data_IF_748487306812
#
_entry.id   IF_748487306812
#
_cell.length_a   1.000
_cell.length_b   1.000
_cell.length_c   1.000
_cell.angle_alpha   90.00
_cell.angle_beta   90.00
_cell.angle_gamma   90.00
#
_symmetry.space_group_name_H-M   'P 1'
#
loop_
_entity.id
_entity.type
_entity.pdbx_description
1 polymer ?
#
# COMPACT_ATOMS: atom_id res chain seq x y z
N UNK A 1 33.10 26.67 -12.34
CA UNK A 1 34.24 25.61 -12.20
C UNK A 1 34.13 23.94 -13.43
N UNK A 2 35.00 23.91 -13.65
CA UNK A 2 34.95 22.86 -15.26
C UNK A 2 34.29 21.30 -15.17
N UNK A 3 33.36 20.78 -15.60
CA UNK A 3 33.01 19.75 -15.78
C UNK A 3 34.25 18.28 -15.48
N UNK A 4 35.11 18.84 -16.69
CA UNK A 4 36.65 18.02 -16.81
C UNK A 4 37.41 17.67 -15.11
N UNK A 5 37.23 18.72 -14.02
CA UNK A 5 37.92 18.78 -12.82
C UNK A 5 36.75 17.66 -12.33
N UNK A 6 35.17 17.60 -12.24
CA UNK A 6 34.42 16.57 -11.40
C UNK A 6 34.47 15.26 -11.91
N UNK A 7 34.26 14.76 -13.60
CA UNK A 7 34.85 13.72 -13.93
C UNK A 7 36.09 12.98 -13.41
N UNK A 8 37.39 14.34 -13.40
CA UNK A 8 38.76 13.58 -12.99
C UNK A 8 38.58 12.86 -11.63
N UNK A 9 37.58 13.47 -10.87
CA UNK A 9 37.87 13.00 -9.18
C UNK A 9 36.49 12.03 -9.11
N UNK A 10 36.24 11.73 -9.63
CA UNK A 10 34.97 10.95 -9.75
C UNK A 10 35.71 9.12 -9.58
N UNK A 11 36.33 8.59 -10.12
CA UNK A 11 37.45 7.27 -9.68
C UNK A 11 38.03 7.70 -8.08
N UNK A 12 38.40 8.71 -7.69
CA UNK A 12 39.31 9.00 -6.70
C UNK A 12 37.89 9.01 -5.36
N UNK A 13 36.75 9.83 -5.85
CA UNK A 13 35.35 9.32 -4.56
C UNK A 13 35.23 7.77 -4.31
N UNK A 14 34.50 7.00 -5.98
CA UNK A 14 34.38 5.69 -5.59
C UNK A 14 35.38 4.23 -5.33
N UNK A 15 36.91 4.84 -5.29
CA UNK A 15 37.76 4.15 -4.26
C UNK A 15 37.75 4.58 -3.52
N UNK A 16 37.58 5.87 -2.35
CA UNK A 16 37.35 5.97 -1.33
C UNK A 16 36.44 5.28 -0.60
N UNK A 17 35.36 4.92 -1.36
CA UNK A 17 33.81 4.41 -0.97
C UNK A 17 33.96 3.49 -0.31
N UNK A 18 35.37 2.26 -1.59
CA UNK A 18 35.31 1.07 -1.85
C UNK A 18 36.30 0.40 -0.88
N UNK A 19 37.25 1.43 -0.31
CA UNK A 19 38.12 1.06 0.64
C UNK A 19 37.37 0.91 1.90
N UNK A 20 36.38 1.98 2.20
CA UNK A 20 36.33 2.48 3.68
C UNK A 20 34.76 1.34 3.44
N UNK A 21 34.10 1.05 2.93
CA UNK A 21 32.99 0.50 2.66
C UNK A 21 32.75 -1.03 2.33
N UNK A 22 32.89 -2.17 3.14
CA UNK A 22 32.72 -3.58 2.45
C UNK A 22 31.87 -4.14 1.43
N UNK A 23 30.49 -3.20 2.12
CA UNK A 23 29.72 -3.51 0.62
C UNK A 23 29.74 -2.91 -0.80
N UNK A 24 30.49 -1.86 -0.87
CA UNK A 24 30.71 -1.38 -2.02
C UNK A 24 31.21 -1.86 -2.46
N UNK A 25 32.59 -2.52 -2.02
CA UNK A 25 33.70 -3.18 -2.45
C UNK A 25 32.90 -4.24 -3.41
N UNK A 26 32.04 -5.23 -2.70
CA UNK A 26 31.96 -6.22 -3.38
C UNK A 26 30.51 -5.72 -4.07
N UNK A 27 30.17 -4.90 -4.23
CA UNK A 27 28.81 -4.29 -5.11
C UNK A 27 30.17 -3.82 -6.58
N UNK A 28 31.03 -3.17 -6.57
CA UNK A 28 32.17 -2.95 -7.77
C UNK A 28 32.90 -4.56 -8.41
N UNK A 29 33.12 -5.36 -7.66
CA UNK A 29 33.11 -6.30 -8.24
C UNK A 29 32.18 -7.36 -9.55
N UNK A 30 31.02 -7.16 -9.27
CA UNK A 30 29.37 -7.34 -9.99
C UNK A 30 29.38 -7.72 -11.17
N UNK A 31 30.29 -6.29 -11.71
CA UNK A 31 30.21 -5.93 -13.51
C UNK A 31 32.26 -5.48 -13.88
N UNK A 32 32.46 -6.23 -14.44
CA UNK A 32 33.33 -5.42 -15.80
C UNK A 32 32.32 -4.99 -16.92
N UNK A 33 33.28 -3.21 -16.68
CA UNK A 33 32.71 -2.50 -18.16
C UNK A 33 33.39 -1.51 -18.09
N UNK A 34 33.20 -0.54 -19.45
CA UNK A 34 33.51 0.89 -19.91
C UNK A 34 32.60 1.72 -19.72
N UNK A 35 32.41 3.00 -18.98
CA UNK A 35 31.74 3.73 -18.65
C UNK A 35 32.64 5.01 -19.19
N UNK A 36 32.04 6.02 -20.45
CA UNK A 36 32.05 6.68 -20.52
C UNK A 36 31.32 7.95 -20.57
N UNK A 37 31.66 9.34 -19.65
CA UNK A 37 30.65 10.09 -19.07
C UNK A 37 31.59 11.46 -20.51
N UNK A 38 30.73 12.44 -21.20
CA UNK A 38 31.08 13.13 -21.92
C UNK A 38 30.39 14.12 -22.41
N UNK A 39 30.57 15.11 -23.11
CA UNK A 39 29.78 16.26 -23.89
C UNK A 39 29.61 16.43 -25.23
N UNK A 40 28.33 16.34 -25.41
CA UNK A 40 28.01 15.87 -26.88
C UNK A 40 29.11 15.78 -27.96
N UNK A 41 29.37 17.14 -28.04
CA UNK A 41 30.21 17.78 -29.19
C UNK A 41 31.75 17.26 -28.45
N UNK A 42 31.86 15.81 -28.15
CA UNK A 42 32.96 15.60 -27.92
C UNK A 42 34.42 16.58 -27.39
N UNK A 43 34.13 17.84 -26.43
CA UNK A 43 34.85 18.42 -26.27
C UNK A 43 35.51 18.11 -24.45
N UNK A 44 34.75 17.29 -24.35
CA UNK A 44 35.23 17.18 -22.54
C UNK A 44 34.31 15.63 -22.76
N UNK A 45 35.31 14.87 -21.98
CA UNK A 45 35.35 13.50 -21.95
C UNK A 45 36.46 12.88 -21.19
N UNK A 46 35.60 11.35 -20.17
CA UNK A 46 36.40 10.65 -19.75
C UNK A 46 35.94 9.31 -19.64
N UNK A 47 36.98 8.37 -19.82
CA UNK A 47 36.13 7.03 -19.49
C UNK A 47 36.33 6.64 -17.60
N UNK A 48 36.07 5.26 -17.67
CA UNK A 48 36.07 4.93 -16.76
C UNK A 48 36.13 3.31 -17.00
N UNK A 49 36.92 2.45 -16.49
CA UNK A 49 37.00 0.89 -16.76
C UNK A 49 36.99 0.23 -15.39
N UNK A 50 36.05 -0.59 -14.64
CA UNK A 50 35.74 -1.36 -14.27
C UNK A 50 35.98 -2.49 -14.44
N UNK A 51 37.07 -3.18 -13.58
CA UNK A 51 37.60 -4.17 -13.88
C UNK A 51 38.10 -5.38 -12.33
N UNK A 52 37.11 -6.06 -11.91
CA UNK A 52 37.60 -7.27 -10.72
C UNK A 52 37.33 -6.18 -9.62
N UNK A 53 36.59 -5.25 -9.41
CA UNK A 53 36.62 -4.20 -8.22
C UNK A 53 37.43 -3.56 -8.45
N UNK A 54 38.38 -3.08 -9.18
CA UNK A 54 39.21 -1.85 -9.41
C UNK A 54 38.79 -1.05 -10.27
N UNK A 55 39.41 0.13 -10.54
CA UNK A 55 38.32 1.78 -11.30
C UNK A 55 39.76 1.98 -11.80
N UNK A 56 39.76 1.82 -13.22
CA UNK A 56 41.21 2.91 -13.70
C UNK A 56 40.20 4.15 -14.43
N UNK A 57 40.64 4.95 -14.46
CA UNK A 57 40.15 6.82 -15.44
C UNK A 57 41.58 7.08 -16.61
N UNK A 58 40.76 7.37 -17.78
CA UNK A 58 41.85 7.72 -18.74
C UNK A 58 40.47 9.09 -19.59
N UNK A 59 41.52 10.23 -19.80
CA UNK A 59 41.02 11.58 -20.11
C UNK A 59 40.76 11.43 -21.81
N UNK A 60 39.57 11.71 -22.10
CA UNK A 60 39.58 11.83 -23.24
C UNK A 60 38.04 10.96 -23.39
N UNK A 61 38.03 10.81 -25.20
CA UNK A 61 36.86 9.99 -25.84
C UNK A 61 36.86 8.36 -26.08
N UNK A 62 36.49 7.65 -25.19
CA UNK A 62 36.61 5.78 -25.48
C UNK A 62 36.12 5.90 -27.01
N UNK A 63 36.56 5.02 -27.65
CA UNK A 63 36.26 4.43 -28.98
C UNK A 63 34.85 3.44 -28.90
N UNK A 64 35.13 2.77 -27.95
CA UNK A 64 34.23 1.63 -27.64
C UNK A 64 33.55 1.69 -26.19
N UNK A 65 32.73 2.30 -25.69
CA UNK A 65 32.22 2.10 -24.42
C UNK A 65 31.38 1.09 -23.76
N UNK A 66 30.98 1.10 -23.08
CA UNK A 66 29.98 -0.20 -22.90
C UNK A 66 28.23 0.71 -22.73
N UNK A 67 28.82 1.33 -21.51
CA UNK A 67 27.87 2.89 -21.05
C UNK A 67 28.57 3.86 -21.77
N UNK A 68 27.62 4.90 -22.17
CA UNK A 68 28.09 6.02 -22.90
C UNK A 68 26.94 7.07 -21.87
N UNK A 69 27.21 8.34 -20.67
CA UNK A 69 26.55 9.09 -20.86
C UNK A 69 26.95 10.85 -21.13
N UNK A 70 26.09 11.10 -21.33
CA UNK A 70 26.04 12.60 -22.40
C UNK A 70 25.74 13.59 -22.19
N UNK A 71 25.97 14.75 -21.51
CA UNK A 71 25.30 16.01 -21.06
C UNK A 71 25.68 16.93 -22.61
N UNK A 72 24.48 17.42 -22.88
CA UNK A 72 24.54 18.20 -23.92
C UNK A 72 25.59 19.65 -23.87
N UNK A 73 25.43 20.04 -22.69
CA UNK A 73 27.31 20.90 -22.63
C UNK A 73 27.46 20.67 -21.62
N UNK A 74 29.04 21.51 -21.43
CA UNK A 74 29.76 21.51 -20.09
C UNK A 74 28.91 21.94 -19.21
N UNK A 75 28.33 22.98 -19.32
CA UNK A 75 27.38 23.84 -17.86
C UNK A 75 26.46 22.93 -17.51
N UNK A 76 25.71 22.32 -18.07
CA UNK A 76 24.81 20.70 -17.81
C UNK A 76 25.41 19.80 -17.04
N UNK A 77 26.61 19.53 -17.52
CA UNK A 77 27.09 18.31 -16.90
C UNK A 77 27.83 18.54 -15.37
N UNK A 78 27.99 20.13 -15.61
CA UNK A 78 28.31 20.61 -13.94
C UNK A 78 27.19 20.47 -13.23
N UNK A 79 25.92 21.60 -13.58
CA UNK A 79 25.18 21.76 -12.44
C UNK A 79 24.47 20.02 -12.57
N UNK A 80 24.82 19.42 -13.20
CA UNK A 80 23.79 17.91 -12.81
C UNK A 80 24.46 17.29 -11.89
N UNK A 81 25.87 17.21 -11.71
CA UNK A 81 26.32 16.74 -10.93
C UNK A 81 27.29 17.23 -9.41
N UNK A 82 27.28 18.21 -9.58
CA UNK A 82 27.66 19.50 -8.59
C UNK A 82 26.45 19.05 -7.08
N UNK A 83 27.27 18.69 -6.34
CA UNK A 83 26.31 18.69 -4.80
C UNK A 83 25.74 20.41 -4.79
N UNK A 84 25.04 20.41 -3.54
CA UNK A 84 23.75 19.80 -3.49
C UNK A 84 22.73 19.45 -4.28
N UNK A 85 22.64 18.29 -5.15
CA UNK A 85 21.78 17.87 -6.49
C UNK A 85 20.60 18.01 -6.29
N UNK A 86 20.28 18.85 -7.56
CA UNK A 86 18.82 19.14 -7.92
C UNK A 86 17.89 18.00 -8.44
N UNK A 87 17.16 17.45 -8.00
CA UNK A 87 16.58 16.34 -8.89
C UNK A 87 15.37 16.94 -9.66
N UNK A 88 14.36 18.01 -9.33
CA UNK A 88 14.16 18.32 -10.93
C UNK A 88 14.55 18.94 -11.72
N UNK A 89 15.85 19.60 -11.40
CA UNK A 89 16.52 19.77 -12.60
C UNK A 89 17.33 18.87 -12.99
N UNK A 90 17.31 17.40 -12.93
CA UNK A 90 18.24 15.96 -13.26
C UNK A 90 16.68 15.18 -14.07
N UNK A 91 15.58 15.56 -13.69
CA UNK A 91 14.52 14.90 -14.26
C UNK A 91 14.19 15.95 -15.73
N UNK A 92 14.13 17.46 -15.57
CA UNK A 92 14.11 18.29 -16.77
C UNK A 92 15.22 17.70 -17.56
N UNK A 93 16.08 18.00 -17.51
CA UNK A 93 17.55 17.26 -18.01
C UNK A 93 17.11 16.09 -18.73
N UNK A 94 16.60 15.04 -18.59
CA UNK A 94 16.42 14.27 -19.32
C UNK A 94 15.45 14.25 -19.65
N UNK A 95 14.04 14.69 -19.73
CA UNK A 95 12.92 15.05 -20.49
C UNK A 95 13.34 15.52 -22.00
N UNK A 96 14.13 16.72 -21.22
CA UNK A 96 14.65 17.45 -22.33
C UNK A 96 15.74 16.82 -23.38
N UNK A 97 16.04 15.85 -23.25
CA UNK A 97 17.55 15.03 -23.58
C UNK A 97 19.01 15.91 -23.52
N UNK A 98 19.08 17.11 -22.58
CA UNK A 98 19.80 17.64 -22.24
C UNK A 98 21.05 16.60 -21.42
N UNK A 99 20.10 15.17 -20.55
CA UNK A 99 21.39 13.87 -20.23
C UNK A 99 20.22 12.77 -21.22
N UNK A 100 21.54 12.30 -21.78
CA UNK A 100 21.60 10.67 -22.48
C UNK A 100 21.99 9.92 -21.88
N UNK A 101 21.45 8.64 -22.13
CA UNK A 101 22.72 7.65 -21.35
C UNK A 101 22.26 6.30 -22.72
N UNK A 102 23.56 6.00 -23.18
CA UNK A 102 23.17 5.03 -24.06
C UNK A 102 24.11 3.74 -23.70
N UNK A 103 23.49 2.61 -23.54
CA UNK A 103 24.26 1.16 -23.37
C UNK A 103 22.97 0.52 -22.81
N UNK A 104 23.61 -1.08 -22.41
CA UNK A 104 22.34 -1.70 -21.84
C UNK A 104 21.82 -1.62 -20.68
N UNK A 105 20.35 -1.58 -20.75
CA UNK A 105 20.08 -0.64 -19.27
C UNK A 105 20.38 -1.49 -18.01
N UNK A 106 20.66 -2.76 -17.88
CA UNK A 106 21.28 -3.27 -16.87
C UNK A 106 22.53 -2.60 -16.21
N UNK A 107 23.86 -2.17 -17.30
CA UNK A 107 24.76 -1.24 -16.73
C UNK A 107 24.50 -0.24 -16.87
N UNK A 108 23.39 0.65 -17.30
CA UNK A 108 23.67 1.85 -17.11
C UNK A 108 22.62 1.99 -15.94
N UNK A 109 22.10 1.44 -15.41
CA UNK A 109 21.33 1.17 -14.13
C UNK A 109 22.41 0.71 -13.14
N UNK A 110 23.19 -0.10 -13.14
CA UNK A 110 24.12 -0.62 -12.20
C UNK A 110 25.08 0.59 -11.71
N UNK A 111 25.54 0.90 -12.97
CA UNK A 111 26.43 2.41 -12.86
C UNK A 111 26.00 3.63 -12.12
N UNK A 112 24.64 3.70 -12.37
CA UNK A 112 23.99 4.89 -11.85
C UNK A 112 23.98 4.70 -10.35
N UNK A 113 22.96 3.58 -9.66
CA UNK A 113 22.96 3.16 -8.78
C UNK A 113 24.18 2.73 -7.92
N UNK A 114 25.21 2.69 -8.18
CA UNK A 114 27.13 2.55 -7.49
C UNK A 114 27.12 3.96 -7.42
N UNK A 115 27.20 5.15 -8.29
CA UNK A 115 27.43 6.31 -8.42
C UNK A 115 26.80 6.86 -6.83
N UNK A 116 24.97 6.56 -6.90
CA UNK A 116 23.90 7.14 -5.82
C UNK A 116 24.21 6.25 -4.81
N UNK A 117 24.99 4.74 -4.23
CA UNK A 117 25.25 4.22 -3.10
C UNK A 117 26.73 5.20 -2.63
N UNK A 118 28.03 5.41 -3.24
CA UNK A 118 28.57 6.00 -2.75
C UNK A 118 28.35 7.61 -2.18
N UNK A 119 27.39 7.95 -2.38
CA UNK A 119 26.89 9.29 -1.66
C UNK A 119 26.11 8.94 -0.52
N UNK A 120 25.85 7.65 -0.24
CA UNK A 120 24.52 6.94 1.08
C UNK A 120 25.09 6.27 1.57
N UNK A 121 26.40 5.87 1.46
CA UNK A 121 27.04 4.51 2.49
C UNK A 121 27.23 4.62 3.86
N UNK A 122 27.64 6.12 4.09
CA UNK A 122 27.79 7.00 5.61
C UNK A 122 26.51 7.07 5.85
N UNK A 123 25.40 6.96 5.21
CA UNK A 123 23.95 7.20 6.01
C UNK A 123 24.27 6.11 7.13
N UNK A 124 24.02 6.61 8.47
CA UNK A 124 23.61 5.26 9.40
C UNK A 124 21.91 5.91 9.75
N UNK A 125 20.69 5.22 9.59
CA UNK A 125 19.79 5.22 9.73
C UNK A 125 19.35 4.92 10.84
N UNK A 126 18.09 4.91 11.70
CA UNK A 126 17.35 4.58 12.75
C UNK A 126 18.35 5.88 13.80
N UNK A 127 17.50 5.47 15.31
CA UNK A 127 17.53 6.07 16.63
C UNK A 127 18.55 4.88 17.07
N UNK A 128 19.59 5.39 17.99
CA UNK A 128 20.15 4.46 18.98
C UNK A 128 19.79 4.26 20.19
N UNK A 129 19.04 3.16 20.87
CA UNK A 129 18.65 3.15 22.04
C UNK A 129 19.47 2.52 23.00
N UNK A 130 18.84 2.21 24.44
CA UNK A 130 19.39 1.35 25.31
C UNK A 130 20.16 -0.09 24.58
N UNK A 131 21.08 -0.99 25.09
CA UNK A 131 21.20 -2.00 25.00
C UNK A 131 21.51 -2.06 23.68
N UNK A 132 22.00 -0.77 23.13
CA UNK A 132 23.08 -1.28 21.69
C UNK A 132 22.56 -2.05 20.17
N UNK A 133 20.42 -1.74 20.88
CA UNK A 133 19.76 -1.55 19.61
C UNK A 133 19.43 -0.51 18.71
N UNK A 134 19.36 -0.27 17.63
CA UNK A 134 18.85 0.46 17.10
C UNK A 134 17.42 0.51 16.66
N UNK A 135 16.60 1.48 16.90
CA UNK A 135 15.10 1.64 16.31
C UNK A 135 14.96 2.34 15.30
N UNK A 136 14.17 1.38 14.50
CA UNK A 136 13.80 2.13 13.27
C UNK A 136 12.30 2.42 13.15
N UNK A 137 11.56 3.08 11.94
CA UNK A 137 10.30 2.84 11.41
C UNK A 137 9.82 2.43 10.69
N UNK A 138 8.52 1.58 10.62
CA UNK A 138 8.36 1.09 9.39
C UNK A 138 6.65 1.04 9.73
N UNK A 139 6.09 0.71 8.73
CA UNK A 139 4.03 0.72 8.79
C UNK A 139 3.93 -1.39 8.35
N UNK A 140 2.57 -1.14 8.85
CA UNK A 140 2.06 -2.82 9.13
C UNK A 140 0.99 -2.33 8.39
N UNK A 141 -0.39 -3.22 8.30
CA UNK A 141 -1.72 -3.60 7.71
C UNK A 141 -2.22 -3.35 9.02
N UNK A 142 -1.62 -3.81 9.94
CA UNK A 142 -2.12 -3.47 11.33
C UNK A 142 -1.85 -2.33 11.82
N UNK A 143 -1.04 -1.34 11.61
CA UNK A 143 -0.44 -0.26 11.73
C UNK A 143 0.44 0.17 12.33
N UNK A 144 1.08 1.26 12.36
CA UNK A 144 2.71 1.72 12.47
C UNK A 144 3.55 1.26 13.57
N UNK A 145 4.43 1.07 13.49
CA UNK A 145 5.63 0.55 14.35
C UNK A 145 7.02 1.28 14.25
N UNK A 146 7.56 0.89 15.94
CA UNK A 146 9.24 1.24 16.18
C UNK A 146 9.56 -0.23 15.91
N UNK A 147 10.50 -0.27 15.07
CA UNK A 147 11.47 -1.68 14.98
C UNK A 147 12.60 -2.03 16.05
N UNK A 148 12.67 -2.83 16.83
CA UNK A 148 14.47 -2.78 17.36
C UNK A 148 15.13 -3.45 17.01
N UNK A 149 16.51 -3.49 16.38
CA UNK A 149 17.22 -4.59 15.71
C UNK A 149 18.47 -4.42 16.13
N UNK A 150 18.89 -5.10 16.45
CA UNK A 150 20.56 -5.58 17.11
C UNK A 150 20.98 -6.85 16.54
N UNK A 151 22.58 -6.45 15.64
CA UNK A 151 23.39 -7.21 14.99
C UNK A 151 22.06 -7.53 13.71
N UNK A 152 21.48 -7.22 13.30
CA UNK A 152 21.01 -7.31 12.22
C UNK A 152 18.86 -8.10 12.49
N UNK A 153 19.50 -8.35 13.47
CA UNK A 153 18.28 -9.00 14.05
C UNK A 153 17.20 -8.04 14.30
N UNK A 154 15.94 -8.53 13.93
CA UNK A 154 14.65 -8.11 14.35
C UNK A 154 14.47 -8.32 16.03
N UNK A 155 14.21 -7.75 17.23
CA UNK A 155 14.52 -8.10 18.88
C UNK A 155 12.85 -7.91 18.98
N UNK A 156 12.06 -6.94 18.34
CA UNK A 156 10.74 -6.59 19.18
C UNK A 156 10.15 -5.42 18.03
N UNK A 157 8.85 -5.48 18.07
CA UNK A 157 8.33 -4.76 17.44
C UNK A 157 7.20 -3.84 18.45
N UNK A 158 6.54 -2.28 18.55
CA UNK A 158 5.89 -1.60 19.25
C UNK A 158 4.97 -0.58 18.65
N UNK A 159 4.12 -0.78 19.38
CA UNK A 159 3.47 1.22 18.94
C UNK A 159 4.52 2.04 19.40
N UNK A 160 3.87 2.71 18.20
CA UNK A 160 4.52 4.47 18.17
C UNK A 160 4.22 5.02 19.69
N UNK A 161 4.91 5.85 20.26
CA UNK A 161 4.84 6.76 21.23
C UNK A 161 5.36 7.85 20.41
N UNK A 162 4.27 9.04 20.84
CA UNK A 162 5.02 10.30 20.08
C UNK A 162 5.48 11.13 21.38
N UNK A 163 6.32 11.89 20.81
CA UNK A 163 7.65 13.08 22.00
C UNK A 163 6.60 14.09 21.55
N UNK A 164 7.48 15.10 22.49
CA UNK A 164 7.28 16.69 22.98
C UNK A 164 7.55 17.45 21.29
N UNK A 165 8.42 16.98 20.44
CA UNK A 165 8.52 17.09 19.09
C UNK A 165 7.78 17.12 18.30
N UNK A 166 6.98 15.53 18.25
CA UNK A 166 5.91 15.87 17.13
C UNK A 166 4.36 16.74 17.59
N UNK A 167 4.00 17.05 16.78
CA UNK A 167 2.55 18.02 16.50
C UNK A 167 1.47 17.30 17.87
N UNK A 168 0.76 18.87 18.19
CA UNK A 168 0.05 18.61 19.14
C UNK A 168 -1.04 17.43 18.77
N UNK A 169 -1.75 17.14 19.41
CA UNK A 169 -3.17 16.11 18.90
C UNK A 169 -4.67 17.24 19.07
N UNK A 170 -4.92 17.37 18.50
CA UNK A 170 -6.28 17.59 18.15
C UNK A 170 -7.08 17.62 19.28
N UNK A 171 -8.49 18.68 19.82
CA UNK A 171 -9.02 18.27 20.43
C UNK A 171 -10.96 18.83 20.58
N UNK A 172 -11.77 17.91 21.14
CA UNK A 172 -13.31 18.07 21.12
C UNK A 172 -13.67 18.19 22.31
N UNK A 173 -14.62 19.71 22.22
CA UNK A 173 -15.03 19.89 23.13
C UNK A 173 -17.06 19.43 23.09
N UNK A 174 -16.93 18.46 23.95
CA UNK A 174 -18.80 18.39 23.98
C UNK A 174 -19.14 18.05 24.90
N UNK A 175 -20.68 18.83 25.73
CA UNK A 175 -21.29 18.33 26.60
C UNK A 175 -20.50 18.81 27.92
N UNK A 176 -19.96 19.61 27.58
CA UNK A 176 -18.90 20.29 29.22
C UNK A 176 -17.90 19.46 29.35
N UNK A 177 -16.99 18.64 28.45
CA UNK A 177 -15.87 17.76 28.19
C UNK A 177 -15.04 17.91 27.78
N UNK A 178 -13.82 17.78 27.27
CA UNK A 178 -12.64 18.27 26.74
C UNK A 178 -12.31 16.97 26.09
N UNK A 179 -11.91 16.37 25.12
CA UNK A 179 -11.00 14.75 24.46
C UNK A 179 -10.35 15.26 23.41
N UNK A 180 -9.43 14.59 23.59
CA UNK A 180 -7.84 14.60 23.20
C UNK A 180 -7.02 13.12 23.03
N UNK A 181 -6.87 12.56 22.04
CA UNK A 181 -6.86 11.01 21.89
C UNK A 181 -5.13 10.83 22.18
N UNK A 182 -4.92 10.16 22.91
CA UNK A 182 -3.78 10.02 23.43
C UNK A 182 -2.32 10.07 22.42
N UNK A 183 -1.20 10.27 22.61
CA UNK A 183 -0.24 10.61 21.98
C UNK A 183 0.24 9.84 21.83
N UNK A 184 -0.25 8.52 21.50
CA UNK A 184 0.74 7.71 20.96
C UNK A 184 -0.24 6.61 19.89
N UNK A 185 0.51 5.94 18.81
CA UNK A 185 -0.46 5.09 18.04
C UNK A 185 -0.68 3.71 18.35
N UNK A 186 -1.83 2.85 18.13
CA UNK A 186 -2.55 1.41 18.48
C UNK A 186 -1.58 0.59 17.36
N UNK A 187 -1.80 -0.49 17.41
CA UNK A 187 -1.19 -1.52 16.23
C UNK A 187 -2.51 -2.82 16.83
N UNK A 188 -2.68 -3.87 15.61
CA UNK A 188 -3.42 -4.78 15.79
C UNK A 188 -2.83 -6.02 15.97
N UNK A 189 -3.32 -7.32 16.32
CA UNK A 189 -2.96 -8.57 17.06
C UNK A 189 -1.66 -8.90 15.57
N UNK A 190 -2.42 -8.43 14.40
CA UNK A 190 -1.75 -9.29 13.63
C UNK A 190 -0.35 -8.51 12.85
N UNK A 191 -0.62 -7.36 13.22
CA UNK A 191 0.79 -6.48 13.37
C UNK A 191 1.70 -6.62 13.94
N UNK A 192 1.45 -7.21 15.26
CA UNK A 192 2.43 -7.12 16.36
C UNK A 192 3.16 -8.44 16.57
N UNK A 193 2.62 -9.25 15.47
CA UNK A 193 3.21 -10.64 15.00
C UNK A 193 3.82 -10.75 13.81
N UNK A 194 4.20 -9.42 13.18
CA UNK A 194 4.86 -9.62 11.61
C UNK A 194 6.22 -10.18 12.17
N UNK A 195 6.64 -10.16 12.74
CA UNK A 195 8.24 -10.17 13.41
C UNK A 195 8.03 -11.87 13.33
N UNK A 196 7.12 -12.90 13.59
CA UNK A 196 7.10 -14.64 13.32
C UNK A 196 6.81 -14.75 11.95
N UNK A 197 5.96 -13.48 10.73
CA UNK A 197 6.05 -13.67 9.57
C UNK A 197 7.12 -13.80 8.90
N UNK A 198 7.63 -12.32 9.20
CA UNK A 198 9.64 -12.49 8.65
C UNK A 198 10.02 -13.62 8.74
N UNK A 199 10.43 -14.10 10.07
CA UNK A 199 11.31 -15.44 9.92
C UNK A 199 10.42 -16.35 10.29
N UNK A 200 9.69 -17.08 9.37
CA UNK A 200 8.42 -17.81 9.54
C UNK A 200 9.58 -18.95 8.74
N UNK A 201 9.53 -20.40 9.39
CA UNK A 201 10.37 -21.17 8.79
C UNK A 201 9.74 -21.81 7.55
N UNK A 202 8.16 -21.42 6.80
CA UNK A 202 7.90 -21.46 5.66
C UNK A 202 7.85 -20.52 5.17
N UNK A 203 9.09 -19.30 5.37
CA UNK A 203 9.32 -18.42 4.03
C UNK A 203 9.76 -18.93 3.16
N UNK A 204 9.36 -18.59 2.01
CA UNK A 204 10.23 -18.50 0.93
C UNK A 204 11.46 -17.72 0.46
N UNK A 205 12.72 -18.45 0.65
CA UNK A 205 13.85 -18.00 0.91
C UNK A 205 14.74 -17.50 -0.79
N UNK A 206 13.80 -18.64 -1.63
CA UNK A 206 15.38 -19.08 -2.39
C UNK A 206 13.93 -19.11 -3.63
N UNK A 207 14.36 -18.24 -5.11
CA UNK A 207 13.34 -19.03 -6.21
C UNK A 207 13.17 -20.39 -6.12
N UNK A 208 11.96 -21.06 -6.86
CA UNK A 208 11.92 -22.46 -6.80
C UNK A 208 11.10 -22.86 -8.13
N UNK A 209 11.72 -24.30 -8.60
CA UNK A 209 11.15 -24.40 -10.13
C UNK A 209 10.57 -26.32 -9.79
N UNK A 210 9.39 -26.50 -10.01
CA UNK A 210 8.79 -27.91 -10.25
C UNK A 210 9.56 -28.56 -10.94
N UNK A 211 9.98 -29.86 -10.35
CA UNK A 211 10.73 -31.04 -10.56
C UNK A 211 10.64 -31.31 -12.26
N UNK A 212 9.48 -31.44 -12.43
CA UNK A 212 9.55 -32.06 -13.67
C UNK A 212 8.51 -30.83 -14.74
N UNK A 213 8.82 -30.03 -14.72
CA UNK A 213 8.38 -28.27 -15.33
C UNK A 213 9.91 -28.08 -16.52
N UNK A 214 9.99 -28.55 -17.73
CA UNK A 214 11.08 -28.13 -19.05
C UNK A 214 10.14 -27.09 -19.66
N UNK A 215 10.77 -25.72 -19.89
CA UNK A 215 9.88 -24.64 -20.90
C UNK A 215 10.88 -25.07 -22.01
N UNK A 216 11.16 -25.80 -22.39
CA UNK A 216 11.44 -26.38 -23.78
C UNK A 216 11.06 -27.66 -24.17
N UNK A 217 10.69 -28.14 -23.27
CA UNK A 217 10.44 -30.10 -23.45
C UNK A 217 9.13 -30.11 -22.75
N UNK A 218 9.01 -31.59 -21.91
CA UNK A 218 7.31 -31.59 -21.48
C UNK A 218 7.69 -30.78 -20.51
N UNK A 219 6.33 -29.96 -20.56
CA UNK A 219 6.01 -28.62 -19.14
C UNK A 219 4.92 -30.05 -17.92
N UNK A 220 4.26 -31.15 -18.59
CA UNK A 220 3.39 -31.64 -17.74
C UNK A 220 2.63 -30.62 -16.81
N UNK A 221 1.73 -30.32 -17.44
CA UNK A 221 0.64 -29.29 -16.82
C UNK A 221 -0.16 -30.02 -15.45
N UNK A 222 -1.09 -31.39 -16.04
CA UNK A 222 -1.43 -31.99 -15.48
C UNK A 222 -0.48 -32.43 -14.09
N UNK A 223 0.45 -32.24 -13.52
CA UNK A 223 1.16 -32.75 -12.38
C UNK A 223 1.33 -31.44 -11.59
N UNK A 224 0.62 -30.36 -11.94
CA UNK A 224 0.47 -28.85 -10.80
C UNK A 224 0.02 -29.22 -10.23
N UNK A 225 0.83 -28.90 -8.65
CA UNK A 225 -0.50 -29.46 -7.53
C UNK A 225 -0.03 -30.49 -6.76
N UNK A 226 0.82 -31.32 -7.80
CA UNK A 226 1.43 -32.90 -7.30
C UNK A 226 2.69 -32.95 -7.40
N UNK A 227 3.74 -32.53 -8.32
CA UNK A 227 4.91 -32.69 -8.29
C UNK A 227 5.64 -31.66 -7.22
N UNK A 228 7.06 -32.03 -6.64
CA UNK A 228 7.72 -31.21 -6.13
C UNK A 228 8.21 -30.12 -6.23
N UNK A 229 9.14 -29.57 -5.75
CA UNK A 229 9.63 -28.36 -6.06
C UNK A 229 11.44 -28.53 -5.74
N UNK A 230 12.16 -28.45 -6.91
CA UNK A 230 13.67 -27.43 -6.27
C UNK A 230 14.16 -26.74 -6.29
N UNK A 231 15.24 -25.85 -5.95
CA UNK A 231 15.88 -24.62 -5.96
C UNK A 231 16.88 -24.50 -7.07
N UNK A 232 16.12 -23.32 -7.30
CA UNK A 232 17.38 -22.93 -8.62
C UNK A 232 17.83 -21.51 -8.28
N UNK A 233 19.03 -20.41 -9.27
CA UNK A 233 19.15 -19.67 -8.98
C UNK A 233 18.03 -18.73 -9.82
N UNK A 234 18.41 -17.40 -8.76
CA UNK A 234 17.25 -15.84 -9.44
C UNK A 234 17.81 -16.00 -11.06
N UNK A 235 19.09 -15.90 -11.43
CA UNK A 235 19.61 -15.57 -13.00
C UNK A 235 18.56 -16.66 -13.47
N UNK A 236 18.59 -18.25 -13.56
CA UNK A 236 17.55 -19.08 -13.85
C UNK A 236 16.25 -18.45 -14.01
N UNK A 237 15.93 -18.58 -12.86
CA UNK A 237 14.55 -18.30 -12.60
C UNK A 237 14.38 -16.62 -13.83
N UNK A 238 14.57 -15.86 -13.69
CA UNK A 238 14.16 -14.55 -14.88
C UNK A 238 14.51 -15.23 -15.89
N UNK A 239 15.83 -15.93 -16.39
CA UNK A 239 16.08 -16.16 -17.53
C UNK A 239 14.75 -16.91 -17.91
N UNK A 240 14.26 -17.91 -17.39
CA UNK A 240 12.74 -19.06 -17.72
C UNK A 240 11.58 -17.94 -17.85
N UNK A 241 11.47 -17.07 -17.12
CA UNK A 241 10.40 -16.19 -16.87
C UNK A 241 10.25 -15.19 -18.10
N UNK A 242 11.60 -14.59 -17.88
CA UNK A 242 11.65 -13.39 -19.31
C UNK A 242 11.28 -14.18 -20.75
N UNK A 243 11.81 -15.15 -21.14
CA UNK A 243 11.98 -16.43 -22.43
C UNK A 243 10.57 -16.19 -22.42
N UNK A 244 9.57 -16.56 -21.72
CA UNK A 244 8.36 -16.86 -21.48
C UNK A 244 7.17 -15.72 -21.57
N UNK A 245 7.48 -14.62 -21.51
CA UNK A 245 6.81 -13.38 -21.51
C UNK A 245 7.13 -12.76 -23.44
N UNK A 246 8.54 -12.71 -23.15
CA UNK A 246 8.68 -12.64 -24.68
C UNK A 246 8.08 -13.64 -25.95
N UNK A 247 8.43 -15.16 -25.36
CA UNK A 247 7.80 -16.34 -26.58
C UNK A 247 5.77 -15.61 -26.40
N UNK A 248 5.14 -15.60 -25.39
CA UNK A 248 3.87 -15.48 -25.40
C UNK A 248 3.73 -14.08 -25.97
N UNK A 249 4.23 -13.00 -26.08
CA UNK A 249 4.10 -11.61 -26.79
C UNK A 249 3.96 -11.33 -28.36
N UNK A 250 5.68 -12.80 -28.68
CA UNK A 250 5.44 -12.62 -29.92
C UNK A 250 4.77 -13.74 -30.32
N UNK A 251 4.24 -14.59 -29.81
CA UNK A 251 3.03 -15.66 -30.43
C UNK A 251 2.07 -15.61 -30.45
N UNK A 252 1.25 -14.93 -28.89
CA UNK A 252 -0.32 -14.69 -29.37
C UNK A 252 -0.24 -13.05 -28.90
N UNK A 253 0.46 -12.15 -28.57
CA UNK A 253 0.08 -10.85 -28.06
C UNK A 253 0.07 -10.55 -26.61
N UNK A 254 0.33 -9.56 -25.77
CA UNK A 254 0.48 -8.89 -24.53
C UNK A 254 -0.90 -9.82 -24.08
N UNK A 255 -2.08 -9.88 -24.78
CA UNK A 255 -3.44 -9.78 -24.16
C UNK A 255 -3.00 -11.57 -23.42
N UNK A 256 -2.22 -12.22 -23.72
CA UNK A 256 -2.19 -13.84 -23.24
C UNK A 256 -0.97 -14.43 -22.28
N UNK A 257 -1.22 -13.23 -21.33
CA UNK A 257 -0.38 -13.27 -20.22
C UNK A 257 -1.35 -13.02 -18.62
N UNK A 258 -1.66 -13.75 -18.03
CA UNK A 258 -2.85 -13.50 -16.88
C UNK A 258 -1.87 -12.56 -15.99
N UNK A 259 -2.31 -11.88 -15.47
CA UNK A 259 -2.02 -10.86 -14.37
C UNK A 259 -2.81 -10.80 -12.93
N UNK A 260 -2.82 -11.60 -11.99
CA UNK A 260 -3.35 -11.73 -11.03
C UNK A 260 -2.84 -11.91 -9.63
N UNK A 261 -3.62 -11.08 -8.93
CA UNK A 261 -3.49 -10.54 -7.21
C UNK A 261 -4.72 -10.56 -6.69
N UNK A 262 -4.73 -10.37 -5.41
CA UNK A 262 -5.19 -10.35 -4.37
C UNK A 262 -5.69 -8.84 -3.46
N UNK A 263 -6.69 -8.74 -2.96
CA UNK A 263 -7.58 -7.01 -2.75
C UNK A 263 -6.75 -6.74 -1.88
N UNK A 264 -5.64 -7.02 -0.83
CA UNK A 264 -4.71 -7.17 0.06
C UNK A 264 -3.02 -7.16 -0.29
N UNK A 265 -2.23 -5.82 0.37
CA UNK A 265 -0.61 -6.60 0.28
C UNK A 265 0.17 -5.93 1.44
N UNK A 266 1.23 -6.08 1.22
CA UNK A 266 2.04 -5.88 2.28
C UNK A 266 2.10 -3.88 2.40
N UNK A 267 2.13 -3.73 3.26
CA UNK A 267 2.08 -2.08 3.45
C UNK A 267 3.32 -1.73 2.78
N UNK A 268 3.19 -0.27 2.61
CA UNK A 268 4.20 0.32 1.12
C UNK A 268 3.87 0.94 0.09
N UNK A 269 3.67 2.55 0.20
CA UNK A 269 3.27 2.93 -1.17
C UNK A 269 4.21 3.04 -2.73
N UNK A 270 4.82 2.94 -2.70
CA UNK A 270 5.97 2.32 -4.40
C UNK A 270 5.99 0.70 -3.91
N UNK A 271 5.91 0.19 -3.37
CA UNK A 271 5.96 -1.59 -3.33
C UNK A 271 4.24 -2.09 -3.95
N UNK A 272 3.61 -1.10 -3.33
CA UNK A 272 2.13 -1.77 -2.69
C UNK A 272 1.78 -2.46 -4.93
N UNK A 273 0.81 -3.10 -4.40
CA UNK A 273 0.26 -3.67 -6.30
C UNK A 273 -0.07 -2.72 -7.18
N UNK A 274 -0.90 -1.63 -7.20
CA UNK A 274 -1.66 -0.69 -7.32
C UNK A 274 0.12 0.89 -7.96
N UNK A 275 1.22 0.10 -7.66
CA UNK A 275 2.29 1.35 -7.69
C UNK A 275 3.01 -0.03 -8.47
N UNK A 276 4.11 -0.81 -7.76
CA UNK A 276 5.23 -1.46 -8.67
C UNK A 276 4.62 -2.39 -9.53
N UNK A 277 3.53 -3.14 -9.12
CA UNK A 277 2.59 -4.69 -9.88
C UNK A 277 2.33 -3.74 -11.22
N UNK A 278 1.40 -2.98 -10.71
CA UNK A 278 0.29 -2.56 -12.36
C UNK A 278 1.42 -2.06 -12.89
N UNK A 279 2.67 -0.92 -12.54
CA UNK A 279 4.14 -0.60 -13.52
C UNK A 279 4.69 -1.37 -14.62
N UNK A 280 4.70 -2.90 -13.51
CA UNK A 280 5.55 -3.92 -14.28
C UNK A 280 4.53 -4.73 -15.22
N UNK A 281 3.03 -4.55 -15.13
CA UNK A 281 2.37 -5.55 -15.85
C UNK A 281 1.78 -4.58 -16.95
N UNK A 282 2.13 -3.30 -16.84
CA UNK A 282 1.89 -2.73 -17.97
C UNK A 282 2.89 -2.08 -19.32
N UNK A 283 3.88 -2.36 -18.31
CA UNK A 283 5.16 -2.46 -19.65
C UNK A 283 5.46 -3.76 -20.41
N UNK A 284 4.91 -4.75 -19.62
CA UNK A 284 5.26 -6.59 -20.71
C UNK A 284 3.91 -6.47 -21.24
N UNK A 285 2.67 -5.85 -21.22
CA UNK A 285 1.59 -6.46 -21.30
C UNK A 285 0.58 -7.18 -20.95
N UNK A 286 -0.55 -7.40 -20.38
CA UNK A 286 -1.28 -7.89 -19.98
C UNK A 286 -2.50 -8.52 -19.56
N UNK A 287 -3.65 -9.60 -19.23
CA UNK A 287 -4.76 -9.85 -19.36
C UNK A 287 -4.70 -9.41 -17.25
N UNK A 288 -5.61 -8.42 -17.42
CA UNK A 288 -5.56 -8.05 -15.85
C UNK A 288 -6.86 -8.99 -15.44
N UNK A 289 -6.73 -9.55 -14.39
CA UNK A 289 -8.08 -10.11 -13.76
C UNK A 289 -8.42 -8.96 -12.57
N UNK A 290 -9.49 -8.11 -13.17
CA UNK A 290 -10.03 -7.09 -12.28
C UNK A 290 -10.69 -7.98 -10.96
N UNK A 291 -10.65 -7.05 -9.55
CA UNK A 291 -11.13 -7.23 -8.84
C UNK A 291 -13.07 -7.40 -8.90
N UNK A 292 -13.64 -7.69 -7.85
CA UNK A 292 -14.83 -7.69 -7.75
C UNK A 292 -14.79 -6.67 -6.84
N UNK A 293 -16.28 -5.65 -6.20
CA UNK A 293 -15.70 -4.96 -4.95
C UNK A 293 -16.09 -5.30 -3.50
N UNK A 294 -15.48 -6.27 -3.30
CA UNK A 294 -15.61 -7.24 -2.53
C UNK A 294 -15.93 -6.75 -0.90
N UNK A 295 -15.41 -5.70 -0.59
CA UNK A 295 -15.67 -4.73 0.45
C UNK A 295 -16.97 -3.82 0.69
N UNK A 296 -17.13 -3.90 -0.53
CA UNK A 296 -18.06 -2.83 -1.38
C UNK A 296 -19.82 -3.46 -1.80
N UNK A 297 -19.93 -4.64 -1.93
CA UNK A 297 -20.81 -5.16 -2.96
C UNK A 297 -21.97 -4.60 -3.08
N UNK A 298 -22.97 -4.75 -1.07
CA UNK A 298 -24.41 -4.37 -1.75
C UNK A 298 -24.32 -2.53 -1.86
N UNK A 299 -23.67 -1.82 -1.32
CA UNK A 299 -23.39 -0.61 -1.58
C UNK A 299 -22.94 -0.29 -3.18
N UNK A 300 -22.25 -1.34 -3.47
CA UNK A 300 -21.73 -0.95 -5.06
C UNK A 300 -22.99 -0.78 -5.85
N UNK A 301 -23.25 -2.54 -6.44
CA UNK A 301 -24.21 -3.11 -6.97
C UNK A 301 -25.38 -2.55 -6.78
N UNK A 302 -25.49 -1.96 -5.50
CA UNK A 302 -27.08 -1.51 -5.07
C UNK A 302 -27.26 0.13 -4.52
N UNK A 303 -26.94 0.60 -3.23
CA UNK A 303 -26.95 1.87 -2.63
C UNK A 303 -26.20 2.27 -3.80
N UNK A 304 -25.66 2.93 -4.36
CA UNK A 304 -24.46 3.76 -5.50
C UNK A 304 -25.83 3.84 -6.26
N UNK A 305 -27.24 3.18 -6.63
CA UNK A 305 -28.24 3.23 -7.61
C UNK A 305 -29.84 4.12 -6.96
N UNK A 306 -28.77 3.98 -5.14
CA UNK A 306 -30.43 4.57 -4.63
C UNK A 306 -29.74 5.98 -4.28
N UNK A 307 -28.49 6.27 -4.28
CA UNK A 307 -28.05 7.73 -3.50
C UNK A 307 -26.69 8.31 -4.47
N UNK A 308 -25.87 7.40 -5.54
CA UNK A 308 -24.83 7.81 -6.20
C UNK A 308 -23.76 6.97 -4.87
N UNK A 309 -22.67 8.34 -4.68
CA UNK A 309 -20.80 7.77 -4.18
C UNK A 309 -20.33 6.85 -5.22
N UNK A 310 -20.16 7.03 -6.47
CA UNK A 310 -19.92 6.03 -7.58
C UNK A 310 -18.43 6.32 -6.86
N UNK A 311 -17.95 7.47 -7.02
CA UNK A 311 -16.33 7.48 -6.22
C UNK A 311 -15.81 7.04 -5.08
N UNK A 312 -16.93 6.72 -4.35
CA UNK A 312 -16.30 5.61 -3.02
C UNK A 312 -17.08 4.32 -2.97
N UNK A 313 -17.33 4.14 -3.78
CA UNK A 313 -18.07 2.24 -4.58
C UNK A 313 -19.29 2.19 -3.42
N UNK A 314 -20.65 3.30 -3.86
CA UNK A 314 -21.22 3.45 -2.91
C UNK A 314 -21.58 3.63 -1.33
N UNK A 315 -20.08 4.03 -0.92
CA UNK A 315 -20.30 4.34 0.47
C UNK A 315 -20.30 5.75 0.37
N UNK A 316 -20.66 6.01 2.00
CA UNK A 316 -20.91 7.32 2.31
C UNK A 316 -19.90 8.14 2.82
N UNK A 317 -20.07 9.44 2.84
CA UNK A 317 -18.61 10.50 3.51
C UNK A 317 -18.74 10.49 5.01
N UNK A 318 -17.69 10.69 5.72
CA UNK A 318 -17.11 10.42 7.15
C UNK A 318 -16.75 11.25 7.89
N UNK A 319 -16.40 12.70 7.07
CA UNK A 319 -16.08 13.86 7.48
C UNK A 319 -16.81 14.66 8.79
N UNK A 320 -15.79 14.92 10.01
CA UNK A 320 -16.63 15.75 10.88
C UNK A 320 -17.08 14.93 12.10
N UNK A 321 -17.07 13.51 11.60
CA UNK A 321 -18.52 12.97 12.95
C UNK A 321 -18.14 12.53 13.85
N UNK A 322 -16.72 12.77 14.44
CA UNK A 322 -16.91 12.37 15.56
C UNK A 322 -17.03 13.56 16.53
N UNK A 323 -16.69 15.12 16.38
CA UNK A 323 -16.89 16.04 17.12
C UNK A 323 -18.38 16.05 16.90
N UNK A 324 -19.54 16.20 16.01
CA UNK A 324 -20.90 16.18 15.56
C UNK A 324 -21.83 14.61 16.47
N UNK A 325 -21.29 13.44 16.53
CA UNK A 325 -21.44 12.46 17.17
C UNK A 325 -21.48 12.93 18.91
N UNK A 326 -20.57 13.21 19.31
CA UNK A 326 -20.03 13.66 20.47
C UNK A 326 -20.61 14.53 20.95
N UNK A 327 -21.41 15.84 20.33
CA UNK A 327 -22.08 16.59 20.34
C UNK A 327 -23.64 16.19 20.79
N UNK A 328 -24.06 15.61 19.60
CA UNK A 328 -25.59 15.43 19.17
C UNK A 328 -26.08 14.05 19.60
N UNK A 329 -25.29 13.52 19.15
CA UNK A 329 -25.73 11.95 19.24
C UNK A 329 -26.68 11.29 21.14
N UNK A 330 -27.59 11.14 20.65
CA UNK A 330 -28.45 10.19 21.76
C UNK A 330 -28.24 8.79 21.77
N UNK A 331 -27.77 8.10 20.70
CA UNK A 331 -27.86 6.61 19.93
C UNK A 331 -26.86 6.41 19.19
N UNK A 332 -26.40 5.20 19.28
CA UNK A 332 -25.59 4.71 18.30
C UNK A 332 -26.13 3.34 17.96
N UNK A 333 -26.40 3.10 16.36
CA UNK A 333 -26.73 1.99 15.99
C UNK A 333 -25.69 1.56 15.43
N UNK A 334 -24.99 0.47 15.62
CA UNK A 334 -24.12 -0.53 15.39
C UNK A 334 -24.46 -1.64 14.53
N UNK A 335 -25.28 -0.97 12.96
CA UNK A 335 -25.71 -2.05 11.93
C UNK A 335 -24.86 -3.17 11.46
N UNK A 336 -24.47 -4.47 11.51
CA UNK A 336 -23.87 -5.60 11.33
C UNK A 336 -21.70 -4.49 10.93
N UNK A 337 -21.98 -4.37 11.94
CA UNK A 337 -20.85 -3.20 12.32
C UNK A 337 -19.84 -3.72 13.72
N UNK A 338 -18.83 -4.44 13.28
CA UNK A 338 -17.75 -4.76 14.55
C UNK A 338 -16.43 -4.06 14.63
N UNK A 339 -16.30 -2.26 15.21
CA UNK A 339 -15.34 -1.20 15.06
C UNK A 339 -13.77 -2.00 15.36
N UNK A 340 -14.32 -2.61 16.68
CA UNK A 340 -13.40 -3.39 17.07
C UNK A 340 -12.07 -4.45 17.04
N UNK A 341 -13.01 -5.11 15.52
CA UNK A 341 -12.20 -6.11 15.08
C UNK A 341 -12.06 -5.73 13.76
N UNK A 342 -12.77 -5.03 12.63
CA UNK A 342 -12.43 -4.58 11.64
C UNK A 342 -11.87 -3.34 11.17
N UNK A 343 -11.63 -2.79 12.22
CA UNK A 343 -11.17 -0.98 12.81
C UNK A 343 -10.93 -0.30 11.59
N UNK A 344 -12.50 -0.48 10.90
CA UNK A 344 -12.95 0.44 9.53
C UNK A 344 -11.54 -0.13 8.47
N UNK A 345 -10.91 -0.22 8.24
CA UNK A 345 -9.44 -0.64 7.49
C UNK A 345 -7.95 -0.18 8.14
N UNK A 346 -7.34 -1.10 8.26
CA UNK A 346 -5.95 -0.67 8.85
C UNK A 346 -5.98 0.68 9.99
N UNK A 347 -6.95 0.52 10.58
CA UNK A 347 -6.78 1.88 11.57
C UNK A 347 -6.77 1.34 12.95
N UNK A 348 -6.26 -0.17 13.11
CA UNK A 348 -6.07 -0.21 14.41
C UNK A 348 -7.13 -0.27 15.65
N UNK A 349 -6.97 -0.48 16.90
CA UNK A 349 -7.27 0.35 18.06
C UNK A 349 -7.97 2.24 17.89
N UNK A 350 -7.70 2.56 16.97
CA UNK A 350 -7.71 4.04 17.04
C UNK A 350 -9.02 4.63 17.09
N UNK A 351 -9.77 3.76 16.53
CA UNK A 351 -11.14 4.20 16.86
C UNK A 351 -11.69 3.67 18.65
N UNK A 352 -11.57 2.99 19.40
CA UNK A 352 -12.01 2.61 20.60
C UNK A 352 -12.06 3.70 21.48
N UNK A 353 -11.27 4.55 21.95
CA UNK A 353 -10.96 5.70 22.86
C UNK A 353 -12.28 6.24 22.34
N UNK A 354 -13.12 6.99 21.16
CA UNK A 354 -13.83 7.45 20.76
C UNK A 354 -14.80 6.94 21.07
N UNK A 355 -15.03 5.81 21.05
CA UNK A 355 -16.45 5.01 21.67
C UNK A 355 -16.24 4.71 23.10
N UNK A 356 -15.41 4.86 23.63
CA UNK A 356 -14.92 4.76 25.12
C UNK A 356 -15.82 6.31 25.71
N UNK A 357 -15.30 7.45 24.70
CA UNK A 357 -15.90 8.97 24.90
C UNK A 357 -17.55 9.16 25.01
N UNK A 358 -18.13 8.50 23.47
CA UNK A 358 -19.43 8.32 23.31
C UNK A 358 -20.38 7.80 24.74
N UNK A 359 -19.80 6.67 25.44
CA UNK A 359 -20.31 5.47 26.31
C UNK A 359 -20.19 6.55 27.83
N UNK A 360 -18.99 7.39 27.73
CA UNK A 360 -18.52 8.42 28.87
C UNK A 360 -19.89 9.30 28.91
N UNK A 361 -20.23 9.72 27.79
CA UNK A 361 -21.23 10.95 27.35
C UNK A 361 -23.04 10.12 27.62
N UNK A 362 -22.97 9.07 28.00
CA UNK A 362 -24.26 8.12 28.19
C UNK A 362 -24.61 8.08 26.77
N UNK A 363 -24.08 8.14 25.43
CA UNK A 363 -24.59 7.75 24.60
C UNK A 363 -25.40 6.14 24.32
N UNK A 364 -27.02 5.80 24.20
CA UNK A 364 -27.42 4.89 23.88
C UNK A 364 -26.53 3.72 23.05
N UNK A 365 -26.26 2.68 22.91
CA UNK A 365 -25.64 1.75 22.36
C UNK A 365 -26.69 0.53 22.13
N UNK A 366 -26.81 0.15 20.76
CA UNK A 366 -27.59 -0.72 20.05
C UNK A 366 -26.29 -1.66 18.81
N UNK A 367 -26.87 -2.86 18.54
CA UNK A 367 -26.21 -3.91 18.10
C UNK A 367 -27.00 -4.49 17.87
N UNK A 368 -27.01 -4.71 15.88
CA UNK A 368 -27.74 -5.48 14.99
C UNK A 368 -26.49 -6.22 14.29
N UNK A 369 -26.74 -7.53 14.61
CA UNK A 369 -26.05 -8.38 14.35
C UNK A 369 -26.47 -9.79 14.72
N UNK A 370 -26.15 -10.69 13.54
CA UNK A 370 -26.56 -12.05 13.76
C UNK A 370 -25.68 -12.88 14.80
N UNK A 371 -24.43 -12.22 14.67
CA UNK A 371 -23.27 -12.86 16.12
C UNK A 371 -23.09 -11.98 16.96
N UNK A 372 -22.86 -12.26 18.22
CA UNK A 372 -22.83 -11.24 19.49
C UNK A 372 -20.98 -10.93 19.80
N UNK A 373 -20.79 -10.02 18.73
CA UNK A 373 -19.98 -9.37 18.01
C UNK A 373 -18.50 -8.55 19.34
N UNK A 374 -17.60 -8.05 19.01
CA UNK A 374 -16.23 -7.75 20.17
C UNK A 374 -16.94 -6.78 20.51
N UNK A 375 -17.15 -6.12 19.39
CA UNK A 375 -17.89 -4.38 19.80
C UNK A 375 -19.14 -4.36 21.14
N UNK A 376 -19.94 -5.32 20.76
CA UNK A 376 -21.23 -5.27 21.38
C UNK A 376 -20.67 -5.57 22.49
N UNK A 377 -20.01 -7.08 22.91
CA UNK A 377 -19.46 -7.06 23.98
C UNK A 377 -18.35 -6.05 24.71
N UNK A 378 -17.56 -5.41 24.10
CA UNK A 378 -16.73 -4.37 24.29
C UNK A 378 -17.74 -3.05 25.12
N UNK A 379 -18.29 -2.78 24.33
CA UNK A 379 -19.40 -1.32 24.59
C UNK A 379 -20.58 -1.50 25.91
N UNK A 380 -20.91 -3.10 25.63
CA UNK A 380 -21.94 -3.39 25.99
C UNK A 380 -23.70 -2.34 25.32
N UNK A 381 -24.67 -2.84 26.04
CA UNK A 381 -25.88 -2.07 25.04
C UNK A 381 -27.20 -3.06 24.76
N UNK A 382 -27.93 -2.68 23.71
CA UNK A 382 -29.20 -4.05 23.69
C UNK A 382 -28.70 -4.64 22.46
N UNK A 383 -28.30 -6.42 22.18
CA UNK A 383 -27.87 -6.93 21.09
C UNK A 383 -29.36 -7.39 20.55
N UNK A 384 -29.10 -6.80 19.00
CA UNK A 384 -30.08 -7.53 18.57
C UNK A 384 -30.07 -8.86 17.20
N UNK A 385 -30.38 -9.94 17.07
CA UNK A 385 -29.44 -11.41 16.73
C UNK A 385 -30.59 -11.54 15.48
N UNK A 386 -30.84 -10.78 14.47
CA UNK A 386 -31.67 -10.88 13.32
C UNK A 386 -31.05 -12.46 12.55
N UNK A 387 -31.99 -12.98 12.31
CA UNK A 387 -31.20 -14.04 11.56
C UNK A 387 -30.53 -13.58 9.65
N UNK A 388 -29.19 -14.67 9.46
CA UNK A 388 -28.77 -14.46 8.33
C UNK A 388 -29.01 -13.96 7.28
N UNK A 389 -29.18 -12.75 6.31
CA UNK A 389 -29.95 -12.12 5.27
C UNK A 389 -30.93 -11.63 5.67
N UNK A 390 -31.28 -11.50 6.60
CA UNK A 390 -32.81 -10.73 6.89
C UNK A 390 -33.25 -9.68 7.75
N UNK A 391 -31.70 -8.82 7.41
CA UNK A 391 -31.49 -7.16 7.71
C UNK A 391 -32.82 -6.56 7.03
N UNK A 392 -32.52 -6.13 6.03
CA UNK A 392 -33.91 -5.78 4.59
C UNK A 392 -35.56 -5.71 5.67
N UNK A 393 -35.61 -7.11 6.32
CA UNK A 393 -37.26 -7.11 6.68
C UNK A 393 -36.97 -6.13 8.06
N UNK A 394 -36.21 -5.94 9.02
CA UNK A 394 -36.10 -5.55 10.16
C UNK A 394 -36.02 -3.66 9.78
N UNK A 395 -35.34 -3.56 8.70
CA UNK A 395 -35.35 -1.88 8.18
C UNK A 395 -37.11 -1.28 7.70
N UNK A 396 -37.46 -2.96 6.98
CA UNK A 396 -38.53 -2.18 6.93
C UNK A 396 -39.83 -2.35 7.47
N UNK A 397 -39.83 -3.17 8.89
CA UNK A 397 -40.48 -2.91 9.93
C UNK A 397 -40.11 -1.61 10.83
N UNK A 398 -39.01 -1.21 10.78
CA UNK A 398 -38.40 0.38 11.53
C UNK A 398 -39.23 1.08 10.73
N UNK A 399 -39.32 0.95 9.51
CA UNK A 399 -39.85 2.65 8.32
C UNK A 399 -41.22 2.22 8.27
N UNK A 400 -41.44 1.44 8.71
CA UNK A 400 -43.67 1.24 8.79
C UNK A 400 -43.46 2.06 10.11
N UNK A 401 -42.83 1.42 11.23
CA UNK A 401 -43.70 2.12 12.52
C UNK A 401 -43.22 3.81 12.08
N UNK A 402 -42.24 4.29 11.99
CA UNK A 402 -42.08 5.57 11.35
C UNK A 402 -42.93 6.17 10.41
N UNK A 403 -43.75 5.68 9.20
CA UNK A 403 -44.55 6.03 8.37
C UNK A 403 -45.79 5.96 9.49
N UNK A 404 -46.05 4.73 9.88
CA UNK A 404 -47.56 4.81 10.65
C UNK A 404 -47.76 6.14 11.86
N UNK A 405 -46.31 6.15 12.71
CA UNK A 405 -46.04 6.92 13.53
C UNK A 405 -45.88 8.32 13.25
N UNK A 406 -45.89 8.76 12.25
CA UNK A 406 -45.16 10.29 11.77
C UNK A 406 -44.07 10.28 12.07
N UNK A 407 -42.52 9.44 12.65
CA UNK A 407 -41.87 9.67 13.69
C UNK A 407 -40.32 9.97 12.84
N UNK A 408 -40.59 10.81 11.23
CA UNK A 408 -39.69 10.92 10.16
C UNK A 408 -39.56 12.06 9.88
N UNK A 409 -38.37 12.89 9.86
CA UNK A 409 -38.16 14.07 9.07
C UNK A 409 -39.01 14.61 7.72
N UNK A 410 -40.55 14.45 7.77
CA UNK A 410 -41.33 14.83 6.27
C UNK A 410 -40.74 15.85 5.75
N UNK A 411 -40.05 16.99 6.14
CA UNK A 411 -40.00 17.89 4.88
C UNK A 411 -38.25 17.37 4.84
N UNK A 412 -37.56 17.22 5.15
CA UNK A 412 -36.26 16.45 4.35
C UNK A 412 -36.89 15.32 3.18
N UNK A 413 -37.52 14.25 3.78
CA UNK A 413 -38.15 13.67 2.72
C UNK A 413 -38.69 13.79 1.57
N UNK A 414 -39.62 14.96 1.92
CA UNK A 414 -40.13 15.68 0.55
C UNK A 414 -39.39 16.68 -0.40
N UNK A 415 -38.03 17.02 0.11
CA UNK A 415 -37.19 18.14 -0.31
C UNK A 415 -35.85 17.02 -1.35
N UNK A 416 -35.79 15.53 -0.90
CA UNK A 416 -34.18 15.20 -1.09
C UNK A 416 -34.67 14.08 -1.10
N UNK A 417 -35.80 13.54 -1.39
CA UNK A 417 -36.12 12.25 -2.31
C UNK A 417 -36.81 11.75 -3.20
N UNK A 418 -36.63 10.97 -4.17
CA UNK A 418 -37.94 10.63 -5.01
C UNK A 418 -38.34 9.06 -4.89
N UNK A 419 -39.50 9.28 -5.70
CA UNK A 419 -40.37 7.89 -5.45
C UNK A 419 -40.71 7.66 -3.59
N UNK A 420 -40.53 8.49 -2.76
CA UNK A 420 -40.81 8.07 -1.42
C UNK A 420 -42.57 7.77 -1.25
N UNK A 421 -43.28 8.31 -2.26
CA UNK A 421 -44.98 7.66 -2.10
C UNK A 421 -45.15 6.49 -2.66
N UNK A 422 -44.29 5.89 -3.30
CA UNK A 422 -44.52 4.72 -3.79
C UNK A 422 -43.67 3.57 -3.09
N UNK A 423 -42.77 3.67 -2.37
CA UNK A 423 -41.81 2.77 -1.42
C UNK A 423 -43.06 3.12 -0.01
N UNK A 424 -43.62 3.79 0.68
CA UNK A 424 -44.46 4.22 1.12
C UNK A 424 -45.46 2.96 1.24
N UNK A 425 -46.94 3.48 0.06
CA UNK A 425 -47.62 2.55 -0.58
C UNK A 425 -46.83 0.80 -0.33
N UNK A 426 -45.91 0.61 -0.66
CA UNK A 426 -45.27 -0.98 -0.72
C UNK A 426 -45.11 -1.12 0.83
N UNK A 427 -44.65 -1.01 1.72
CA UNK A 427 -44.25 -0.81 2.92
C UNK A 427 -45.84 -0.70 4.09
N UNK A 428 -46.23 -0.28 3.51
CA UNK A 428 -48.07 -0.06 4.13
C UNK A 428 -48.57 -1.32 3.92
N UNK A 429 -48.40 -2.05 2.77
CA UNK A 429 -49.41 -3.01 1.95
C UNK A 429 -50.54 -2.44 1.48
N UNK A 430 -50.30 -1.48 0.55
CA UNK A 430 -51.06 -0.41 0.06
C UNK A 430 -51.06 -0.58 -1.33
N UNK A 431 -50.47 -1.84 -1.61
CA UNK A 431 -49.76 -2.01 -3.16
C UNK A 431 -50.22 -3.22 -3.53
N UNK A 432 -50.19 -3.98 -4.81
CA UNK A 432 -50.75 -4.77 -5.45
C UNK A 432 -50.28 -6.15 -4.65
N UNK A 433 -48.85 -6.17 -3.57
CA UNK A 433 -48.52 -6.98 -3.09
C UNK A 433 -49.57 -7.64 -1.95
N UNK A 434 -50.32 -6.30 -1.00
CA UNK A 434 -51.19 -6.15 0.15
C UNK A 434 -50.67 -6.62 1.31
N UNK A 435 -49.38 -6.79 1.28
CA UNK A 435 -48.65 -7.61 2.47
C UNK A 435 -47.88 -6.24 3.38
N UNK A 436 -48.62 -5.98 4.36
CA UNK A 436 -47.82 -5.16 5.30
C UNK A 436 -46.87 -5.58 5.80
N UNK A 437 -45.21 -4.39 6.22
CA UNK A 437 -44.47 -4.60 6.91
C UNK A 437 -44.40 -4.30 8.45
N UNK A 438 -45.31 -4.94 9.75
CA UNK A 438 -45.01 -4.75 10.25
C UNK A 438 -44.32 -5.38 11.29
N UNK A 439 -44.30 -5.26 12.49
CA UNK A 439 -42.62 -5.57 13.14
C UNK A 439 -43.10 -7.21 14.06
N UNK A 440 -44.51 -7.77 13.73
CA UNK A 440 -45.00 -8.75 14.11
C UNK A 440 -44.52 -9.73 12.71
N UNK A 441 -44.47 -8.87 11.72
CA UNK A 441 -44.06 -9.16 10.17
C UNK A 441 -43.17 -9.79 10.64
N UNK A 442 -41.76 -8.78 10.45
CA UNK A 442 -40.57 -8.77 10.27
C UNK A 442 -39.90 -9.65 11.90
N UNK A 443 -40.90 -10.17 12.90
CA UNK A 443 -40.62 -11.42 13.90
C UNK A 443 -40.28 -12.55 13.51
N UNK A 444 -41.58 -12.99 12.51
CA UNK A 444 -41.08 -14.13 11.62
C UNK A 444 -40.06 -14.05 10.58
N UNK A 445 -39.92 -13.59 10.02
CA UNK A 445 -38.90 -13.37 9.22
C UNK A 445 -37.12 -13.46 9.37
N UNK A 446 -37.13 -12.42 10.95
CA UNK A 446 -35.45 -12.21 11.53
C UNK A 446 -36.01 -13.13 13.17
N UNK A 447 -36.83 -13.52 13.43
CA UNK A 447 -36.56 -14.39 14.89
C UNK A 447 -36.37 -13.33 15.70
N UNK A 448 -36.95 -11.53 15.85
CA UNK A 448 -36.65 -10.89 16.62
C UNK A 448 -37.76 -10.32 17.19
#
# INVERSE_FOLDING_TARGET
>A
MKLSIILFFLPWMLRIQSLIHKKFRERLKEKNLIVQMKVTDNSVGRSYIFQNGKIISRSGIHSDPDVCIMFKTEKIGFDLLMPPVNYQTRIDAIKNFNLMMEGPDELTSWFSETVMMSQTNHWKYGTPVENGEIRYVNNTNGGPVYVYVKNGKIIRMTPINFSDDDGETWTVKARGKEFSPPRKTTISPHGLASKSLVYSKDRNLYPMKRVDFDPNGDRNQQNRGISGYERISWDEALDIVESEIKRMNRSYGPGAILAARSSHHTWGNVGYYISAYQKFTNIIGATTTMLNPDSWEGWYWGAMHHYGHSMRNGAAEIYGQVEDCLQEAEMIVFWSSDPEVTNGVYGSFEGTVRRQWAKELGIEMIHIDPFFNETAAFLGGKWIAPRPTTSPALAQAITHVWIKEELYDSEYVERCTTGFKKWAAYILGEDEEGIERTPEWAEEETGV
#
